data_IF_851183838803
#
_entry.id   IF_851183838803
#
_cell.length_a   1.000
_cell.length_b   1.000
_cell.length_c   1.000
_cell.angle_alpha   90.00
_cell.angle_beta   90.00
_cell.angle_gamma   90.00
#
_symmetry.space_group_name_H-M   'P 1'
#
loop_
_entity.id
_entity.type
_entity.pdbx_description
1 polymer ?
#
# COMPACT_ATOMS: atom_id res chain seq x y z
N UNK A 1 -22.87 -0.27 17.98
CA UNK A 1 -21.75 -0.12 18.13
C UNK A 1 -21.40 1.52 17.91
N UNK A 2 -20.51 1.95 18.82
CA UNK A 2 -20.56 3.59 19.58
C UNK A 2 -19.43 3.93 18.51
N UNK A 3 -18.93 4.70 17.48
CA UNK A 3 -18.27 5.20 17.23
C UNK A 3 -17.83 6.04 18.00
N UNK A 4 -16.31 5.85 18.59
CA UNK A 4 -16.02 7.01 19.55
C UNK A 4 -14.79 7.85 18.90
N UNK A 5 -15.36 8.97 18.90
CA UNK A 5 -14.48 9.95 18.38
C UNK A 5 -13.31 10.29 18.10
N UNK A 6 -12.51 9.59 19.43
CA UNK A 6 -11.68 9.77 20.02
C UNK A 6 -10.43 8.54 19.47
N UNK A 7 -10.96 7.87 19.13
CA UNK A 7 -9.98 6.25 18.09
C UNK A 7 -9.71 6.63 17.45
N UNK A 8 -8.67 7.84 16.74
CA UNK A 8 -7.87 7.33 15.65
C UNK A 8 -7.78 5.93 15.23
N UNK A 9 -8.35 5.89 13.67
CA UNK A 9 -8.56 4.52 13.01
C UNK A 9 -6.65 4.22 12.44
N UNK A 10 -5.90 4.33 13.13
CA UNK A 10 -3.98 4.17 12.93
C UNK A 10 -4.08 2.39 13.32
N UNK A 11 -3.19 2.01 12.93
CA UNK A 11 -2.96 0.32 13.29
C UNK A 11 -1.36 1.30 13.61
N UNK A 12 -1.04 0.74 15.13
CA UNK A 12 0.42 0.55 15.36
C UNK A 12 1.33 -0.27 14.75
N UNK A 13 2.80 -0.30 14.98
CA UNK A 13 3.41 -1.01 13.87
C UNK A 13 3.65 -2.78 14.37
N UNK A 14 3.04 -2.31 15.55
CA UNK A 14 2.91 -4.14 16.30
C UNK A 14 1.75 -4.70 15.18
N UNK A 15 0.67 -3.91 14.81
CA UNK A 15 -0.59 -4.17 14.25
C UNK A 15 -0.17 -4.66 12.62
N UNK A 16 0.15 -3.91 12.36
CA UNK A 16 0.93 -4.16 11.01
C UNK A 16 1.56 -5.18 10.70
N UNK A 17 2.54 -5.81 11.87
CA UNK A 17 3.05 -7.19 11.30
C UNK A 17 2.06 -8.30 12.12
N UNK A 18 1.08 -8.02 12.11
CA UNK A 18 -0.07 -9.14 12.53
C UNK A 18 -0.17 -9.43 11.04
N UNK A 19 -0.69 -8.53 10.23
CA UNK A 19 -1.56 -8.40 8.83
C UNK A 19 -0.51 -9.88 8.15
N UNK A 20 -1.32 -11.44 8.01
CA UNK A 20 -1.02 -12.06 7.49
C UNK A 20 -1.69 -12.50 5.84
N UNK A 21 -2.80 -11.87 5.34
CA UNK A 21 -2.90 -11.46 4.00
C UNK A 21 -1.70 -11.06 3.26
N UNK A 22 -2.10 -11.65 2.54
CA UNK A 22 -0.95 -11.23 0.90
C UNK A 22 -1.31 -9.28 1.08
N UNK A 23 -0.33 -8.87 1.12
CA UNK A 23 -0.28 -7.16 0.78
C UNK A 23 0.45 -6.99 -0.63
N UNK A 24 -0.67 -5.57 -1.58
CA UNK A 24 0.12 -5.03 -2.42
C UNK A 24 0.31 -3.70 -1.72
N UNK A 25 1.54 -3.07 -1.72
CA UNK A 25 2.36 -1.95 -0.73
C UNK A 25 2.43 -1.15 -2.51
N UNK A 26 1.66 -0.23 -3.00
CA UNK A 26 2.57 0.92 -3.92
C UNK A 26 2.64 2.39 -3.45
N UNK A 27 3.44 3.42 -4.43
CA UNK A 27 3.87 4.57 -3.81
C UNK A 27 4.39 5.37 -4.84
N UNK A 28 3.87 6.50 -4.96
CA UNK A 28 4.20 7.19 -6.04
C UNK A 28 5.57 7.51 -5.98
N UNK A 29 6.70 8.04 -6.99
CA UNK A 29 8.09 8.49 -7.44
C UNK A 29 8.04 9.68 -6.38
N UNK A 30 6.98 10.64 -6.98
CA UNK A 30 7.20 12.39 -6.62
C UNK A 30 5.57 12.51 -5.32
N UNK A 31 5.65 11.41 -4.69
CA UNK A 31 4.45 11.17 -4.01
C UNK A 31 4.99 12.76 -2.30
N UNK A 32 4.06 13.31 -1.93
CA UNK A 32 4.15 14.37 -0.32
C UNK A 32 4.57 12.95 0.55
N UNK A 33 4.10 11.45 0.35
CA UNK A 33 4.77 10.67 1.49
C UNK A 33 5.98 9.60 0.49
N UNK A 34 7.09 10.05 0.62
CA UNK A 34 8.38 9.62 -0.25
C UNK A 34 8.06 8.10 0.33
N UNK A 35 8.67 7.06 -1.10
CA UNK A 35 9.21 6.60 -0.97
C UNK A 35 10.26 5.49 -0.15
N UNK A 36 10.83 6.21 0.18
CA UNK A 36 11.61 5.55 1.85
C UNK A 36 10.69 5.29 2.88
N UNK A 37 9.80 6.16 3.22
CA UNK A 37 8.33 6.02 4.49
C UNK A 37 8.01 4.95 4.58
N UNK A 38 7.24 4.84 3.01
CA UNK A 38 6.60 3.91 2.53
C UNK A 38 7.18 2.16 2.68
N UNK A 39 9.20 1.98 2.52
CA UNK A 39 10.24 1.30 2.34
C UNK A 39 9.84 1.01 3.90
N UNK A 40 9.62 1.47 4.82
CA UNK A 40 9.69 0.90 6.06
C UNK A 40 8.01 0.25 6.85
N UNK A 41 7.13 0.61 5.55
CA UNK A 41 6.00 -0.23 6.09
C UNK A 41 5.75 -1.46 5.38
N UNK A 42 6.54 -1.19 4.23
CA UNK A 42 7.01 -2.40 3.90
C UNK A 42 7.91 -3.83 4.45
N UNK A 43 8.53 -3.17 5.25
CA UNK A 43 9.14 -4.16 6.20
C UNK A 43 8.15 -4.45 7.12
N UNK A 44 7.66 -3.60 7.94
CA UNK A 44 6.29 -4.10 8.82
C UNK A 44 5.49 -5.06 8.27
N UNK A 45 4.63 -4.96 6.85
CA UNK A 45 3.95 -5.74 6.52
C UNK A 45 3.97 -7.11 5.60
N UNK A 46 5.71 -7.20 5.65
CA UNK A 46 6.46 -8.85 5.19
C UNK A 46 6.56 -8.79 3.88
N UNK A 47 6.02 -7.48 3.03
CA UNK A 47 5.99 -7.22 1.67
C UNK A 47 6.91 -6.29 0.99
N UNK A 48 7.34 -6.08 -0.42
CA UNK A 48 8.11 -5.57 -0.85
C UNK A 48 6.92 -3.94 -1.52
N UNK A 49 7.90 -2.93 -1.67
CA UNK A 49 6.91 -1.55 -2.04
C UNK A 49 7.41 -1.31 -3.85
N UNK A 50 6.40 -1.17 -4.25
CA UNK A 50 5.84 -0.95 -5.60
C UNK A 50 6.34 0.43 -5.91
N UNK A 51 7.41 0.75 -6.34
CA UNK A 51 7.44 2.72 -7.00
C UNK A 51 6.78 2.70 -8.26
N UNK A 52 6.13 3.44 -8.28
CA UNK A 52 5.24 3.92 -9.70
C UNK A 52 5.65 5.44 -9.96
N UNK A 53 5.72 5.89 -11.57
CA UNK A 53 5.76 7.43 -11.20
C UNK A 53 4.24 8.02 -11.12
N UNK A 54 4.37 9.22 -10.54
CA UNK A 54 3.89 10.05 -10.40
C UNK A 54 3.85 10.34 -9.01
N UNK A 55 2.68 11.58 -8.69
CA UNK A 55 2.69 12.08 -7.23
C UNK A 55 1.16 11.33 -6.92
N UNK A 56 0.85 11.93 -5.52
CA UNK A 56 -0.23 11.33 -4.72
C UNK A 56 -1.31 10.71 -5.61
N UNK A 57 -1.80 11.57 -6.62
CA UNK A 57 -2.65 11.02 -7.27
C UNK A 57 -2.94 10.89 -8.98
N UNK A 58 -2.32 11.31 -9.37
CA UNK A 58 -1.37 10.95 -10.88
C UNK A 58 -1.29 9.48 -11.59
N UNK A 59 -0.60 9.11 -10.63
CA UNK A 59 -0.59 7.34 -11.09
C UNK A 59 -1.97 6.62 -10.86
N UNK A 60 -3.07 7.25 -10.13
CA UNK A 60 -4.56 6.53 -9.91
C UNK A 60 -5.28 7.53 -11.26
N UNK A 61 -5.14 8.43 -11.14
CA UNK A 61 -6.03 9.10 -12.30
C UNK A 61 -5.57 9.45 -13.55
N UNK A 62 -4.37 9.85 -13.65
CA UNK A 62 -3.72 10.38 -15.22
C UNK A 62 -2.83 9.01 -15.57
N UNK A 63 -2.03 8.35 -15.11
CA UNK A 63 -1.66 6.91 -15.76
C UNK A 63 -1.60 5.75 -15.00
N UNK A 64 -2.70 5.54 -14.82
CA UNK A 64 -3.08 4.29 -13.64
C UNK A 64 -2.58 2.82 -14.54
N UNK A 65 -1.62 2.96 -15.86
CA UNK A 65 -1.58 1.55 -16.59
C UNK A 65 -0.82 1.06 -15.38
N UNK A 66 0.73 1.18 -14.96
CA UNK A 66 1.26 1.31 -14.12
C UNK A 66 0.58 0.24 -12.69
N UNK A 67 0.01 1.08 -12.15
CA UNK A 67 -1.09 0.55 -11.17
C UNK A 67 -1.99 -0.64 -11.37
N UNK A 68 -2.67 -0.15 -13.27
CA UNK A 68 -3.71 -1.24 -13.09
C UNK A 68 -2.79 -3.20 -13.46
N UNK A 69 -1.69 -2.50 -14.07
CA UNK A 69 -0.68 -3.73 -14.56
C UNK A 69 -0.21 -4.53 -13.03
N UNK A 70 0.16 -3.59 -11.86
CA UNK A 70 0.68 -4.67 -10.68
C UNK A 70 -0.72 -5.21 -9.61
N UNK A 71 -1.86 -4.64 -9.84
CA UNK A 71 -3.09 -5.19 -9.40
C UNK A 71 -3.94 -6.43 -9.96
N UNK A 72 -3.35 -6.33 -11.35
CA UNK A 72 -3.69 -7.41 -12.14
C UNK A 72 -2.78 -8.63 -11.58
N UNK A 73 -1.49 -8.47 -11.90
CA UNK A 73 -0.65 -9.60 -11.25
C UNK A 73 -0.99 -9.85 -10.00
N UNK A 74 -0.77 -9.16 -9.07
CA UNK A 74 -1.50 -9.57 -7.57
C UNK A 74 -2.39 -10.58 -7.48
N UNK A 75 -4.29 -10.35 -7.76
CA UNK A 75 -4.79 -10.61 -8.12
C UNK A 75 -4.79 -12.46 -8.63
N UNK A 76 -4.29 -12.05 -9.24
CA UNK A 76 -3.92 -13.77 -10.05
C UNK A 76 -2.99 -14.44 -9.25
N UNK A 77 -2.11 -13.84 -8.74
CA UNK A 77 -1.40 -14.77 -7.48
C UNK A 77 -2.50 -15.12 -6.78
N UNK A 78 -2.88 -14.34 -6.08
CA UNK A 78 -4.06 -14.25 -4.48
C UNK A 78 -4.91 -15.38 -4.76
N UNK A 79 -5.49 -15.70 -6.04
CA UNK A 79 -6.30 -16.92 -6.23
C UNK A 79 -5.32 -18.09 -6.29
N UNK A 80 -4.47 -18.24 -6.77
CA UNK A 80 -3.50 -19.45 -6.48
C UNK A 80 -2.78 -19.47 -5.61
N UNK A 81 -2.82 -19.61 -3.93
CA UNK A 81 -2.56 -19.81 -2.93
C UNK A 81 -3.62 -20.41 -2.42
#
# INVERSE_FOLDING_TARGET
MVNNPNTEDFLEPNQLQQITAPVLLVNGDSDIIRPEYANEMAKLLHTNLIVVPGDHVSYISTQPQILLGHLKKFFELSHNQ
#
